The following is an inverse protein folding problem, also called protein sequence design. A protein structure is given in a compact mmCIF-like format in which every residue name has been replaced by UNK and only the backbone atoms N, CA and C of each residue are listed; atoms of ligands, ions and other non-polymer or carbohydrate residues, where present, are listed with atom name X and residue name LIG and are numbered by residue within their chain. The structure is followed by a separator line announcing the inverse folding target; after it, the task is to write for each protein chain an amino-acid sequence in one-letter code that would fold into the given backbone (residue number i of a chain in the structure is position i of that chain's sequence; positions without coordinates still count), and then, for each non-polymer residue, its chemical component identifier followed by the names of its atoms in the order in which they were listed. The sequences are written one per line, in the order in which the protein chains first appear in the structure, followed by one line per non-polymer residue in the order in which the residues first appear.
data_IF_316067136171
#
_entry.id   IF_316067136171
#
_cell.length_a   1.000
_cell.length_b   1.000
_cell.length_c   1.000
_cell.angle_alpha   90.00
_cell.angle_beta   90.00
_cell.angle_gamma   90.00
#
_symmetry.space_group_name_H-M   'P 1'
#
loop_
_entity.id
_entity.type
_entity.pdbx_description
1 polymer ?
#
# COMPACT_ATOMS: atom_id res chain seq x y z
N UNK A 1 21.32 11.27 10.26
CA UNK A 1 20.45 10.17 9.96
C UNK A 1 20.98 10.33 7.96
N UNK A 2 21.25 9.06 7.88
CA UNK A 2 21.98 8.70 6.09
C UNK A 2 20.73 9.18 5.39
N UNK A 3 20.98 10.00 3.77
CA UNK A 3 19.92 10.15 3.55
C UNK A 3 19.40 9.09 2.74
N UNK A 4 19.87 7.92 2.76
CA UNK A 4 19.43 6.61 2.35
C UNK A 4 18.07 5.99 3.54
N UNK A 5 18.61 6.52 4.54
CA UNK A 5 17.44 6.13 5.77
C UNK A 5 16.40 6.61 5.59
N UNK A 6 16.51 8.04 4.66
CA UNK A 6 15.12 8.50 5.00
C UNK A 6 14.28 8.23 3.75
N UNK A 7 14.96 7.98 2.50
CA UNK A 7 14.71 7.56 1.28
C UNK A 7 13.85 6.26 1.72
N UNK A 8 14.10 5.31 2.54
CA UNK A 8 13.71 3.77 2.75
C UNK A 8 12.46 4.53 3.65
N UNK A 9 12.38 5.00 4.47
CA UNK A 9 11.34 5.38 5.51
C UNK A 9 10.07 6.23 4.54
N UNK A 10 10.08 6.94 3.53
CA UNK A 10 9.66 7.70 2.52
C UNK A 10 8.92 6.54 1.93
N UNK A 11 9.60 5.47 1.64
CA UNK A 11 9.21 4.29 0.71
C UNK A 11 8.36 3.49 2.01
N UNK A 12 8.29 3.11 2.99
CA UNK A 12 8.04 2.54 4.05
C UNK A 12 6.21 3.19 4.08
N UNK A 13 6.35 4.80 4.11
CA UNK A 13 5.64 5.61 4.47
C UNK A 13 4.28 5.53 3.11
N UNK A 14 4.86 5.22 2.28
CA UNK A 14 4.44 5.57 0.60
C UNK A 14 3.57 4.14 0.21
N UNK A 15 4.37 3.12 0.68
CA UNK A 15 3.66 1.68 0.81
C UNK A 15 2.62 1.65 2.14
N UNK A 16 2.31 2.41 3.03
CA UNK A 16 1.53 2.28 3.63
C UNK A 16 0.42 2.71 3.71
N UNK A 17 0.23 4.10 2.97
CA UNK A 17 -0.75 4.99 2.48
C UNK A 17 -1.30 4.02 0.88
N UNK A 18 -0.49 3.47 0.03
CA UNK A 18 -1.20 3.04 -1.31
C UNK A 18 -2.18 1.84 -0.37
N UNK A 19 -1.77 0.93 0.41
CA UNK A 19 -1.99 0.06 1.54
C UNK A 19 -3.25 0.38 1.84
N UNK A 20 -3.52 1.33 2.76
CA UNK A 20 -4.81 2.14 3.66
C UNK A 20 -5.57 2.34 2.43
N UNK A 21 -5.07 3.22 1.31
CA UNK A 21 -6.19 3.82 0.16
C UNK A 21 -6.45 2.44 -0.29
N UNK A 22 -5.74 1.63 -0.84
CA UNK A 22 -6.74 0.23 -1.48
C UNK A 22 -7.56 -0.08 -1.03
N UNK A 23 -7.68 -0.65 0.64
CA UNK A 23 -8.54 -1.32 1.53
C UNK A 23 -9.51 0.00 1.52
N UNK A 24 -9.67 0.82 1.45
CA UNK A 24 -10.45 2.01 1.58
C UNK A 24 -11.43 2.01 0.00
N UNK A 25 -10.29 2.27 -0.97
CA UNK A 25 -11.13 2.36 -2.04
C UNK A 25 -11.99 1.19 -2.20
N UNK A 26 -11.38 -0.33 -2.01
CA UNK A 26 -12.57 -1.63 -1.73
C UNK A 26 -13.26 -1.22 -1.04
N UNK A 27 -13.63 -1.09 0.44
CA UNK A 27 -14.40 -0.56 0.92
C UNK A 27 -15.38 0.45 0.63
N UNK A 28 -15.31 1.50 0.31
CA UNK A 28 -16.19 2.45 -0.66
C UNK A 28 -17.09 1.78 -1.63
N UNK A 29 -16.52 1.49 -2.53
CA UNK A 29 -17.18 0.68 -3.62
C UNK A 29 -17.62 -0.57 -3.36
N UNK A 30 -17.57 -1.73 -2.32
CA UNK A 30 -18.10 -1.99 -1.68
C UNK A 30 -19.90 -1.90 -1.07
N UNK A 31 -19.70 -0.64 0.00
CA UNK A 31 -20.26 -0.37 1.06
C UNK A 31 -21.42 1.39 0.08
N UNK A 32 -20.80 1.73 -0.58
CA UNK A 32 -21.37 3.09 -1.08
C UNK A 32 -22.06 3.04 -2.34
N UNK A 33 -21.94 1.73 -3.41
CA UNK A 33 -22.37 1.51 -4.80
C UNK A 33 -23.20 0.38 -4.63
N UNK A 34 -24.13 0.31 -3.55
CA UNK A 34 -25.16 -0.63 -3.51
C UNK A 34 -26.30 -0.17 -4.76
N UNK A 35 -26.01 1.06 -5.20
CA UNK A 35 -27.12 1.64 -6.24
C UNK A 35 -26.56 1.82 -7.48
N UNK A 36 -25.03 1.60 -7.92
CA UNK A 36 -24.46 2.23 -8.82
C UNK A 36 -23.87 0.26 -9.88
N UNK A 37 -24.84 0.11 -10.81
CA UNK A 37 -23.93 -0.81 -11.86
C UNK A 37 -22.91 -1.57 -10.75
N UNK A 38 -23.58 -2.61 -11.00
CA UNK A 38 -22.53 -4.07 -10.37
C UNK A 38 -21.20 -4.24 -11.07
N UNK A 39 -20.96 -4.04 -12.25
CA UNK A 39 -19.82 -3.98 -13.24
C UNK A 39 -18.73 -3.26 -11.95
N UNK A 40 -19.33 -1.59 -11.90
CA UNK A 40 -18.33 -0.61 -11.30
C UNK A 40 -17.72 -0.90 -9.64
N UNK A 41 -18.65 -1.54 -9.54
CA UNK A 41 -18.68 -2.09 -7.88
C UNK A 41 -17.21 -3.22 -8.19
N UNK A 42 -17.21 -4.54 -8.83
CA UNK A 42 -16.29 -5.23 -9.25
C UNK A 42 -15.27 -4.74 -10.08
N UNK A 43 -15.25 -3.81 -10.81
CA UNK A 43 -14.01 -2.79 -11.25
C UNK A 43 -13.32 -2.28 -10.04
N UNK A 44 -13.95 -1.41 -8.80
CA UNK A 44 -13.53 -0.81 -8.20
C UNK A 44 -12.66 -1.75 -6.68
N UNK A 45 -13.74 -2.97 -6.59
CA UNK A 45 -12.92 -4.06 -5.71
C UNK A 45 -11.65 -4.03 -6.10
N UNK A 46 -11.50 -4.60 -7.20
CA UNK A 46 -10.45 -5.05 -8.23
C UNK A 46 -9.38 -4.59 -8.10
N UNK A 47 -9.51 -3.06 -8.18
CA UNK A 47 -8.50 -1.66 -8.20
C UNK A 47 -8.14 -1.49 -7.18
N UNK A 48 -9.01 -1.70 -6.03
CA UNK A 48 -8.58 -1.72 -4.43
C UNK A 48 -7.83 -2.92 -3.65
N UNK A 49 -8.17 -3.80 -4.29
CA UNK A 49 -7.09 -5.45 -4.45
C UNK A 49 -5.75 -5.02 -4.47
N UNK A 50 -5.91 -4.39 -5.95
CA UNK A 50 -4.50 -4.23 -6.97
C UNK A 50 -3.90 -3.15 -6.41
N UNK A 51 -4.22 -2.61 -6.02
CA UNK A 51 -3.24 -0.95 -5.15
C UNK A 51 -3.06 -1.60 -3.46
N UNK A 52 -3.81 -2.57 -2.61
CA UNK A 52 -3.23 -3.01 -1.47
C UNK A 52 -2.31 -3.89 -1.92
N UNK A 53 -2.41 -4.88 -3.32
CA UNK A 53 -1.55 -5.76 -3.26
C UNK A 53 -0.09 -5.01 -3.16
N UNK A 54 -0.04 -3.96 -4.41
CA UNK A 54 1.26 -3.51 -4.70
C UNK A 54 1.61 -2.42 -3.27
N UNK A 55 0.84 -1.81 -2.50
CA UNK A 55 1.24 -0.77 -1.85
C UNK A 55 1.75 -1.78 0.03
N UNK A 56 1.62 -3.71 -0.82
CA UNK A 56 1.87 -4.41 0.62
C UNK A 56 3.13 -4.80 0.23
N UNK A 57 3.44 -5.24 -1.08
CA UNK A 57 4.81 -5.19 -1.67
C UNK A 57 6.00 -4.27 -1.39
N UNK A 58 5.55 -3.43 -1.91
CA UNK A 58 6.47 -1.82 -1.09
C UNK A 58 6.80 -1.96 0.50
N UNK A 59 5.56 -2.22 1.10
CA UNK A 59 6.14 -1.82 2.76
C UNK A 59 7.15 -3.19 3.05
N UNK A 60 6.92 -4.37 2.40
CA UNK A 60 7.80 -5.69 2.66
C UNK A 60 9.01 -5.30 1.87
N UNK A 61 9.53 -4.47 0.92
CA UNK A 61 10.30 -4.31 0.46
C UNK A 61 11.53 -3.38 1.16
N UNK A 62 10.40 -2.54 1.91
CA UNK A 62 10.63 -1.16 2.76
C UNK A 62 11.19 -1.76 3.82
N UNK A 63 10.53 -2.64 4.12
CA UNK A 63 11.13 -3.45 6.25
C UNK A 63 12.24 -4.22 5.89
N UNK A 64 12.60 -4.81 4.94
CA UNK A 64 13.71 -5.85 4.76
C UNK A 64 14.73 -4.67 4.04
N UNK A 65 14.51 -3.64 3.11
CA UNK A 65 15.50 -2.90 3.25
C UNK A 65 16.11 -2.02 4.63
N UNK A 66 15.45 -1.97 5.47
CA UNK A 66 15.72 -1.08 6.60
C UNK A 66 16.13 -2.06 7.69
N UNK A 67 15.86 -3.51 7.70
CA UNK A 67 16.56 -4.56 8.16
C UNK A 67 17.71 -4.51 8.27
N UNK A 68 18.73 -4.76 6.50
CA UNK A 68 19.21 -5.00 6.37
C UNK A 68 20.45 -4.03 6.37
N UNK A 69 20.29 -2.44 7.02
CA UNK A 69 20.89 -1.53 7.19
C UNK A 69 21.32 -1.82 8.54
N UNK A 70 19.90 -1.75 9.16
CA UNK A 70 19.90 -2.02 11.15
C UNK A 70 21.11 -3.23 11.30
N UNK A 71 21.15 -3.94 10.57
CA UNK A 71 21.94 -5.58 10.59
C UNK A 71 23.99 -5.03 10.06
N UNK A 72 24.35 -4.19 9.28
CA UNK A 72 25.18 -3.39 8.58
C UNK A 72 25.35 -2.42 9.74
N UNK A 73 24.66 -1.98 10.56
CA UNK A 73 25.21 -0.66 11.16
C UNK A 73 25.77 -1.45 12.67
N UNK A 74 25.75 -2.28 12.92
CA UNK A 74 26.41 -3.23 14.08
C UNK A 74 27.77 -3.53 13.11
#
# INVERSE_FOLDING_TARGET
MNRLTISILLLLMFGLFATMGGIMLAYLCNTSMTSLDYGLRLIGLVLGMLVTFIGSHVLIVAFNALRRIRAMGR
#
